data_IF_570291741467
#
_entry.id   IF_570291741467
#
_cell.length_a   1.000
_cell.length_b   1.000
_cell.length_c   1.000
_cell.angle_alpha   90.00
_cell.angle_beta   90.00
_cell.angle_gamma   90.00
#
_symmetry.space_group_name_H-M   'P 1'
#
loop_
_entity.id
_entity.type
_entity.pdbx_description
1 polymer ?
#
# COMPACT_ATOMS: atom_id res chain seq x y z
N UNK A 1 -7.33 36.88 3.07
CA UNK A 1 -8.32 35.98 3.24
C UNK A 1 -8.44 34.79 2.11
N UNK A 2 -7.28 33.57 2.10
CA UNK A 2 -6.89 32.92 1.56
C UNK A 2 -7.23 31.57 1.35
N UNK A 3 -8.00 31.38 -0.33
CA UNK A 3 -8.43 30.06 -0.44
C UNK A 3 -7.63 29.16 -0.85
N UNK A 4 -7.03 28.33 -0.28
CA UNK A 4 -6.11 27.00 -0.08
C UNK A 4 -7.20 26.06 -0.90
N UNK A 5 -6.94 25.84 -1.89
CA UNK A 5 -7.68 24.60 -2.58
C UNK A 5 -6.92 23.31 -2.38
N UNK A 6 -8.17 22.87 -1.82
CA UNK A 6 -7.86 21.55 -1.21
C UNK A 6 -8.41 20.59 -2.04
N UNK A 7 -8.06 20.66 -3.40
CA UNK A 7 -8.81 19.77 -4.19
C UNK A 7 -8.23 19.29 -5.45
N UNK A 8 -7.69 18.12 -4.93
CA UNK A 8 -6.62 16.91 -5.61
C UNK A 8 -7.12 15.76 -4.66
N UNK A 9 -8.93 15.40 -4.66
CA UNK A 9 -9.59 14.17 -4.03
C UNK A 9 -8.99 13.04 -4.42
N UNK A 10 -7.89 12.76 -3.68
CA UNK A 10 -7.22 11.41 -3.35
C UNK A 10 -7.88 11.11 -1.99
N UNK A 11 -8.65 9.93 -1.88
CA UNK A 11 -9.68 9.63 -0.69
C UNK A 11 -8.57 8.88 0.17
N UNK A 12 -8.42 8.86 1.52
CA UNK A 12 -6.84 8.37 2.51
C UNK A 12 -7.17 6.95 2.10
N UNK A 13 -6.28 6.52 1.70
CA UNK A 13 -6.04 4.89 2.09
C UNK A 13 -6.69 4.51 2.75
N UNK A 14 -7.42 3.01 2.60
CA UNK A 14 -8.06 2.17 3.20
C UNK A 14 -6.56 1.20 4.25
N UNK A 15 -5.72 1.75 5.15
CA UNK A 15 -4.90 1.21 5.50
C UNK A 15 -5.42 -0.49 5.80
N UNK A 16 -6.64 -0.17 6.66
CA UNK A 16 -6.43 -2.18 7.24
C UNK A 16 -6.80 -3.21 5.98
N UNK A 17 -7.63 -2.24 4.80
CA UNK A 17 -7.83 -3.32 3.56
C UNK A 17 -6.67 -3.69 2.79
N UNK A 18 -5.24 -2.61 2.93
CA UNK A 18 -4.01 -3.01 2.29
C UNK A 18 -3.45 -4.08 3.45
N UNK A 19 -3.41 -3.51 4.46
CA UNK A 19 -2.51 -4.44 5.44
C UNK A 19 -2.80 -6.38 5.46
N UNK A 20 -4.28 -6.70 5.21
CA UNK A 20 -4.51 -8.00 4.81
C UNK A 20 -3.93 -8.39 4.10
N UNK A 21 -3.17 -8.12 3.24
CA UNK A 21 -2.48 -8.38 2.37
C UNK A 21 -0.97 -8.19 2.20
N UNK A 22 -0.88 -7.66 2.94
CA UNK A 22 0.73 -7.46 3.70
C UNK A 22 1.53 -8.91 3.67
N UNK A 23 2.76 -10.01 3.49
CA UNK A 23 3.41 -10.88 3.14
C UNK A 23 4.50 -10.45 3.79
N UNK A 24 5.73 -11.25 4.39
CA UNK A 24 7.46 -11.41 4.55
C UNK A 24 7.83 -10.94 3.13
N UNK A 25 7.20 -11.71 2.01
CA UNK A 25 7.72 -11.37 0.79
C UNK A 25 7.87 -9.92 0.40
N UNK A 26 6.87 -9.06 1.16
CA UNK A 26 7.06 -7.49 0.65
C UNK A 26 7.83 -6.72 1.34
N UNK A 27 8.54 -7.72 2.24
CA UNK A 27 9.61 -6.64 3.41
C UNK A 27 11.05 -6.75 3.02
N UNK A 28 11.10 -7.61 1.66
CA UNK A 28 12.65 -8.42 0.84
C UNK A 28 13.67 -6.74 0.41
N UNK A 29 12.71 -5.74 0.55
CA UNK A 29 13.79 -4.75 0.55
C UNK A 29 13.85 -3.36 1.46
N UNK A 30 13.29 -3.75 2.83
CA UNK A 30 13.65 -3.09 3.65
C UNK A 30 13.54 -3.80 5.41
N UNK A 31 15.14 -4.02 5.03
CA UNK A 31 16.05 -4.95 5.97
C UNK A 31 15.70 -4.39 7.89
N UNK A 32 15.28 -3.18 7.79
CA UNK A 32 14.67 -2.52 9.29
C UNK A 32 13.27 -3.54 9.22
N UNK A 33 12.04 -3.61 8.54
CA UNK A 33 10.85 -3.54 8.78
C UNK A 33 11.11 -5.68 8.49
N UNK A 34 12.19 -6.07 7.67
CA UNK A 34 12.27 -7.44 7.72
C UNK A 34 12.49 -8.16 9.18
N UNK A 35 13.81 -7.59 9.76
CA UNK A 35 14.45 -7.75 10.88
C UNK A 35 13.53 -7.58 12.17
N UNK A 36 12.13 -6.73 12.37
CA UNK A 36 11.05 -6.59 13.24
C UNK A 36 10.34 -7.43 12.99
N UNK A 37 9.98 -8.27 11.32
CA UNK A 37 9.04 -9.02 11.22
C UNK A 37 9.74 -10.79 11.82
N UNK A 38 10.94 -10.69 11.90
CA UNK A 38 11.73 -12.18 11.82
C UNK A 38 11.86 -12.24 13.55
N UNK A 39 11.83 -10.70 14.17
CA UNK A 39 12.07 -10.94 15.90
C UNK A 39 10.97 -11.07 16.35
N UNK A 40 10.01 -10.25 15.87
CA UNK A 40 8.73 -9.61 16.50
C UNK A 40 7.36 -10.51 15.95
N UNK A 41 7.34 -10.85 14.65
CA UNK A 41 6.55 -11.36 13.94
C UNK A 41 5.55 -10.49 12.75
N UNK A 42 4.76 -10.80 11.65
CA UNK A 42 4.18 -9.91 11.13
C UNK A 42 3.30 -8.78 11.25
N UNK A 43 2.64 -9.55 11.81
CA UNK A 43 1.52 -8.39 13.06
C UNK A 43 1.87 -7.57 13.38
N UNK A 44 3.13 -7.29 14.16
CA UNK A 44 2.99 -6.13 14.82
C UNK A 44 4.13 -5.55 13.71
N UNK A 45 4.78 -5.71 12.94
CA UNK A 45 5.33 -4.67 11.35
C UNK A 45 3.91 -3.90 10.77
N UNK A 46 2.48 -4.84 10.79
CA UNK A 46 1.39 -4.21 10.65
C UNK A 46 0.87 -2.72 11.60
N UNK A 47 0.83 -3.46 12.58
CA UNK A 47 1.03 -2.32 13.56
C UNK A 47 1.74 -1.36 13.62
N UNK A 48 3.35 -1.25 13.19
CA UNK A 48 3.59 -0.44 13.18
C UNK A 48 3.58 0.76 12.10
N UNK A 49 3.20 -0.09 11.03
CA UNK A 49 2.62 0.64 9.82
C UNK A 49 1.40 1.38 9.68
N UNK A 50 0.26 0.87 11.00
CA UNK A 50 -0.73 1.50 11.19
C UNK A 50 -0.63 2.64 11.58
N UNK A 51 0.23 2.98 13.25
CA UNK A 51 0.44 4.01 13.57
C UNK A 51 1.26 4.95 13.41
N UNK A 52 2.33 4.28 12.41
CA UNK A 52 3.13 5.27 11.97
C UNK A 52 3.59 4.92 10.63
N UNK A 53 2.94 5.29 9.43
CA UNK A 53 2.87 5.04 8.20
C UNK A 53 3.85 5.75 7.31
N UNK A 54 5.00 6.58 8.21
CA UNK A 54 6.26 7.57 7.52
C UNK A 54 6.81 7.21 8.92
N UNK A 55 8.15 7.00 9.07
CA UNK A 55 9.39 7.36 10.09
C UNK A 55 10.03 7.76 9.40
N UNK A 56 11.11 8.81 9.81
CA UNK A 56 12.44 9.33 9.32
C UNK A 56 13.11 8.36 9.64
N UNK A 57 13.50 7.80 11.27
CA UNK A 57 14.48 7.29 11.89
C UNK A 57 14.85 5.69 11.84
N UNK A 58 13.63 5.26 11.31
CA UNK A 58 13.49 3.68 11.01
C UNK A 58 12.67 4.21 9.70
N UNK A 59 13.69 3.82 8.11
CA UNK A 59 12.43 4.18 7.22
C UNK A 59 11.70 3.02 6.91
N UNK A 60 10.74 3.53 6.99
CA UNK A 60 8.87 2.95 7.42
C UNK A 60 8.25 3.51 5.69
N UNK A 61 8.47 2.81 4.82
CA UNK A 61 7.52 3.56 3.58
C UNK A 61 5.84 3.59 3.74
N UNK A 62 5.43 4.33 2.76
CA UNK A 62 4.52 4.50 2.80
C UNK A 62 3.90 3.15 1.80
N UNK A 63 2.83 3.03 2.49
CA UNK A 63 1.88 1.20 2.02
C UNK A 63 1.59 1.51 0.56
N UNK A 64 1.64 2.24 -0.28
CA UNK A 64 1.38 3.04 -1.59
C UNK A 64 2.68 2.65 -2.72
N UNK A 65 3.49 3.05 -1.22
CA UNK A 65 4.88 3.26 -2.65
C UNK A 65 5.58 1.46 -2.45
N UNK A 66 5.20 0.42 -1.88
CA UNK A 66 5.38 -0.94 -1.92
C UNK A 66 4.68 -1.42 -2.99
N UNK A 67 5.39 -1.74 -4.37
CA UNK A 67 4.95 -2.24 -5.66
C UNK A 67 4.58 -3.68 -5.55
N UNK A 68 5.45 -4.20 -4.77
CA UNK A 68 5.14 -5.67 -4.57
C UNK A 68 3.49 -5.83 -4.30
N UNK A 69 3.64 -5.10 -2.87
CA UNK A 69 2.40 -5.27 -1.76
C UNK A 69 1.06 -5.10 -2.46
N UNK A 70 1.36 -3.77 -3.50
CA UNK A 70 0.17 -3.03 -4.43
C UNK A 70 -0.35 -4.13 -5.62
N UNK A 71 0.50 -4.90 -5.95
CA UNK A 71 0.39 -5.85 -7.05
C UNK A 71 -0.39 -6.83 -6.92
N UNK A 72 -0.11 -6.95 -5.16
CA UNK A 72 -0.83 -8.38 -4.87
C UNK A 72 -2.26 -8.02 -4.38
N UNK A 73 -2.49 -7.01 -3.94
CA UNK A 73 -3.72 -6.35 -3.64
C UNK A 73 -4.61 -5.75 -5.12
N UNK A 74 -4.25 -5.64 -5.85
CA UNK A 74 -4.69 -5.48 -7.29
C UNK A 74 -5.19 -6.78 -7.83
N UNK A 75 -3.80 -8.10 -7.41
CA UNK A 75 -4.86 -9.18 -8.12
C UNK A 75 -5.41 -9.77 -7.31
N UNK A 76 -5.35 -9.76 -5.92
CA UNK A 76 -6.28 -10.55 -5.48
C UNK A 76 -7.86 -10.03 -5.68
N UNK A 77 -8.00 -8.63 -6.14
CA UNK A 77 -9.38 -8.04 -6.35
C UNK A 77 -9.64 -7.76 -7.44
N UNK A 78 -9.06 -7.93 -8.48
CA UNK A 78 -8.87 -8.47 -9.65
C UNK A 78 -10.24 -8.68 -10.32
N UNK A 79 -11.60 -8.64 -10.96
CA UNK A 79 -13.03 -8.96 -11.31
C UNK A 79 -13.96 -8.75 -9.90
N UNK A 80 -13.33 -8.82 -8.87
CA UNK A 80 -14.51 -8.25 -7.27
C UNK A 80 -14.71 -6.93 -7.43
N UNK A 81 -13.72 -6.29 -7.66
CA UNK A 81 -13.92 -4.68 -7.18
C UNK A 81 -13.78 -3.88 -8.85
N UNK A 82 -14.36 -2.94 -9.30
CA UNK A 82 -14.22 -1.90 -10.05
C UNK A 82 -12.70 -0.88 -9.54
N UNK A 83 -12.30 -0.69 -11.14
CA UNK A 83 -10.62 0.49 -10.65
C UNK A 83 -10.71 1.92 -10.20
N UNK A 84 -12.32 2.21 -9.97
CA UNK A 84 -12.59 3.05 -8.90
C UNK A 84 -12.70 3.00 -7.66
N UNK A 85 -13.32 1.37 -6.93
CA UNK A 85 -13.53 0.92 -5.38
C UNK A 85 -11.66 0.85 -4.89
N UNK A 86 -11.13 0.30 -6.27
CA UNK A 86 -9.48 0.26 -6.08
C UNK A 86 -8.95 1.12 -5.54
N UNK A 87 -9.16 1.98 -6.80
CA UNK A 87 -8.90 3.70 -6.19
C UNK A 87 -8.73 4.27 -4.91
N UNK A 88 -10.47 4.35 -4.82
CA UNK A 88 -10.53 4.72 -3.55
C UNK A 88 -9.71 4.15 -1.71
N UNK A 89 -9.79 2.90 -2.23
CA UNK A 89 -9.17 1.65 -0.65
C UNK A 89 -7.66 2.01 -0.86
N UNK A 90 -6.68 1.58 -1.95
CA UNK A 90 -5.39 1.39 -2.15
C UNK A 90 -5.04 3.36 -2.05
N UNK A 91 -5.30 4.64 -2.02
CA UNK A 91 -4.90 5.71 -2.62
C UNK A 91 -4.04 5.53 -3.71
N UNK A 92 -4.09 4.76 -4.85
CA UNK A 92 -3.72 4.89 -5.73
C UNK A 92 -4.37 5.17 -7.11
N UNK A 93 -3.81 6.11 -7.91
CA UNK A 93 -4.49 6.78 -9.07
C UNK A 93 -4.66 6.05 -9.95
N UNK A 94 -5.49 6.10 -10.51
CA UNK A 94 -6.63 4.93 -11.55
C UNK A 94 -5.02 4.97 -12.78
N UNK A 95 -4.53 5.77 -13.24
CA UNK A 95 -3.81 5.34 -14.26
C UNK A 95 -2.59 4.43 -13.02
N UNK A 96 -1.96 4.26 -12.19
CA UNK A 96 -1.59 3.80 -11.82
C UNK A 96 -1.89 2.19 -11.16
N UNK A 97 -2.84 2.00 -11.31
CA UNK A 97 -3.59 0.80 -11.23
C UNK A 97 -4.19 0.07 -12.26
N UNK A 98 -4.21 0.98 -13.65
CA UNK A 98 -4.30 0.40 -15.47
C UNK A 98 -2.63 0.02 -15.62
N UNK A 99 -1.54 0.43 -15.07
CA UNK A 99 -0.64 0.17 -15.35
C UNK A 99 -0.07 -1.30 -14.66
N UNK A 100 -0.47 -1.22 -13.48
CA UNK A 100 -0.38 -2.31 -12.62
C UNK A 100 -1.11 -3.74 -13.26
N UNK A 101 -2.38 -3.66 -13.73
CA UNK A 101 -2.93 -4.72 -14.28
C UNK A 101 -2.60 -5.26 -15.36
N UNK A 102 -2.05 -4.39 -16.16
CA UNK A 102 -0.87 -4.68 -17.93
C UNK A 102 -0.05 -5.43 -17.15
N UNK A 103 0.94 -4.83 -16.14
CA UNK A 103 2.02 -5.42 -15.88
C UNK A 103 1.70 -6.86 -15.34
N UNK A 104 0.84 -7.08 -14.86
CA UNK A 104 0.33 -8.73 -14.49
C UNK A 104 -0.59 -9.37 -15.52
N UNK A 105 -0.84 -9.34 -16.42
CA UNK A 105 -1.73 -9.41 -17.87
C UNK A 105 0.34 -10.35 -18.57
N UNK A 106 1.14 -8.91 -18.55
CA UNK A 106 2.28 -9.56 -19.05
C UNK A 106 3.14 -10.83 -18.77
N UNK A 107 2.63 -11.20 -17.34
CA UNK A 107 3.87 -12.33 -17.19
C UNK A 107 2.58 -13.62 -16.85
#
# INVERSE_FOLDING_TARGET
MFKIWSEISGGKMDREFVLQYLKIDHLKGNSELMEIAENSGLDYVKELLREYPSMRVMYIPTLERNKALMMDVIRENLGKMSIQQLSRRTGLSIKRIKRYIRELEER
#
